data_IF_279538565141
#
_entry.id   IF_279538565141
#
_cell.length_a   1.000
_cell.length_b   1.000
_cell.length_c   1.000
_cell.angle_alpha   90.00
_cell.angle_beta   90.00
_cell.angle_gamma   90.00
#
_symmetry.space_group_name_H-M   'P 1'
#
loop_
_entity.id
_entity.type
_entity.pdbx_description
1 polymer ?
#
# COMPACT_ATOMS: atom_id res chain seq x y z
N UNK A 1 47.19 -21.61 -31.87
CA UNK A 1 46.75 -22.59 -32.04
C UNK A 1 45.75 -22.85 -31.58
N UNK A 2 44.98 -23.44 -32.47
CA UNK A 2 43.19 -23.52 -31.94
C UNK A 2 43.25 -25.12 -30.84
N UNK A 3 42.71 -24.85 -29.67
CA UNK A 3 41.58 -25.80 -28.74
C UNK A 3 40.37 -25.68 -28.80
N UNK A 4 39.74 -26.72 -29.60
CA UNK A 4 38.12 -27.22 -29.50
C UNK A 4 38.24 -27.67 -27.87
N UNK A 5 37.27 -27.75 -27.41
CA UNK A 5 36.60 -28.24 -26.55
C UNK A 5 35.38 -28.94 -26.40
N UNK A 6 35.03 -30.20 -27.18
CA UNK A 6 33.57 -30.72 -27.11
C UNK A 6 32.36 -30.38 -26.35
N UNK A 7 31.27 -30.33 -27.11
CA UNK A 7 29.95 -31.28 -26.14
C UNK A 7 29.77 -32.36 -25.49
N UNK A 8 29.57 -32.78 -24.34
CA UNK A 8 28.97 -33.87 -24.08
C UNK A 8 27.37 -33.79 -23.34
N UNK A 9 26.59 -34.25 -24.36
CA UNK A 9 24.89 -34.45 -23.75
C UNK A 9 24.59 -35.50 -23.03
N UNK A 10 24.05 -35.64 -21.47
CA UNK A 10 23.56 -36.30 -21.21
C UNK A 10 21.91 -36.29 -21.04
N UNK A 11 21.02 -36.25 -22.20
CA UNK A 11 19.33 -37.48 -21.69
C UNK A 11 19.53 -38.08 -20.88
N UNK A 12 18.61 -37.96 -19.48
CA UNK A 12 17.82 -39.06 -18.63
C UNK A 12 16.51 -38.41 -19.26
N UNK A 13 15.44 -39.32 -19.53
CA UNK A 13 14.53 -39.84 -19.92
C UNK A 13 13.76 -40.15 -18.27
N UNK A 14 13.08 -39.32 -17.65
CA UNK A 14 12.40 -40.00 -16.47
C UNK A 14 10.95 -40.20 -16.71
N UNK A 15 10.51 -41.53 -16.61
CA UNK A 15 9.03 -41.70 -17.14
C UNK A 15 7.98 -42.18 -15.64
N UNK A 16 6.75 -40.63 -15.58
CA UNK A 16 5.80 -41.15 -14.37
C UNK A 16 4.89 -41.95 -14.90
N UNK A 17 4.80 -42.82 -14.29
CA UNK A 17 3.81 -43.62 -14.10
C UNK A 17 2.52 -42.93 -13.36
N UNK A 18 1.37 -43.07 -13.55
CA UNK A 18 0.08 -42.02 -13.11
C UNK A 18 -0.83 -43.32 -12.55
N UNK A 19 -1.19 -43.38 -11.11
CA UNK A 19 -1.93 -43.85 -10.21
C UNK A 19 -2.98 -42.59 -10.26
N UNK A 20 -4.17 -43.02 -10.49
CA UNK A 20 -5.73 -42.22 -10.61
C UNK A 20 -5.97 -43.02 -9.13
N UNK A 21 -6.86 -41.88 -8.32
CA UNK A 21 -7.41 -42.50 -7.45
C UNK A 21 -9.12 -41.69 -7.52
N UNK A 22 -10.14 -41.68 -7.52
CA UNK A 22 -10.88 -41.35 -7.69
C UNK A 22 -11.70 -40.84 -6.23
N UNK A 23 -12.01 -40.03 -5.18
CA UNK A 23 -12.95 -39.09 -4.66
C UNK A 23 -14.04 -39.09 -4.86
N UNK A 24 -15.06 -39.88 -4.39
CA UNK A 24 -16.71 -39.64 -3.98
C UNK A 24 -17.02 -38.30 -3.89
N UNK A 25 -17.76 -37.66 -4.58
CA UNK A 25 -18.76 -36.64 -4.65
C UNK A 25 -19.92 -37.40 -3.17
N UNK A 26 -19.74 -36.14 -1.75
CA UNK A 26 -20.64 -35.95 -0.88
C UNK A 26 -21.71 -34.84 -0.85
N UNK A 27 -22.78 -34.92 -0.48
CA UNK A 27 -23.36 -33.85 -1.00
C UNK A 27 -23.42 -32.46 0.21
N UNK A 28 -23.25 -31.24 -0.01
CA UNK A 28 -23.02 -29.95 0.24
C UNK A 28 -24.68 -29.80 1.37
N UNK A 29 -24.37 -29.37 2.67
CA UNK A 29 -25.21 -28.55 3.77
C UNK A 29 -25.84 -27.36 3.29
N UNK A 30 -27.22 -26.63 3.00
CA UNK A 30 -27.50 -26.13 3.23
C UNK A 30 -27.22 -24.92 4.79
N UNK A 31 -27.70 -23.77 4.27
CA UNK A 31 -27.63 -22.89 5.91
C UNK A 31 -28.77 -22.65 5.94
N UNK A 32 -28.90 -22.26 7.70
CA UNK A 32 -30.16 -22.50 8.14
C UNK A 32 -30.73 -20.72 8.10
N UNK A 33 -31.60 -20.60 8.35
CA UNK A 33 -32.04 -19.28 8.73
C UNK A 33 -32.31 -18.69 9.61
N UNK A 34 -31.72 -16.76 9.32
CA UNK A 34 -31.10 -15.77 10.53
C UNK A 34 -32.54 -15.47 10.84
N UNK A 35 -33.09 -15.64 11.99
CA UNK A 35 -34.16 -15.09 12.75
C UNK A 35 -33.98 -13.45 12.33
N UNK A 36 -35.18 -12.89 12.45
CA UNK A 36 -35.42 -11.63 12.63
C UNK A 36 -36.13 -11.30 13.89
N UNK A 37 -35.70 -9.76 14.94
CA UNK A 37 -36.30 -9.67 16.43
C UNK A 37 -37.39 -8.48 15.92
N UNK A 38 -38.94 -9.16 15.67
CA UNK A 38 -39.59 -8.20 15.49
C UNK A 38 -39.81 -7.23 16.84
N UNK A 39 -40.62 -6.06 16.40
CA UNK A 39 -40.76 -4.89 17.80
C UNK A 39 -42.02 -4.83 18.47
N UNK A 40 -41.65 -4.21 19.31
CA UNK A 40 -42.73 -4.14 20.45
C UNK A 40 -43.07 -2.46 20.79
N UNK A 41 -43.87 -1.88 20.44
CA UNK A 41 -44.21 -0.40 20.85
C UNK A 41 -44.93 -0.08 22.16
N UNK A 42 -44.60 0.62 22.96
CA UNK A 42 -45.89 1.05 23.94
C UNK A 42 -44.86 2.20 24.67
N UNK A 43 -45.11 3.76 24.78
CA UNK A 43 -46.23 4.20 24.87
C UNK A 43 -46.13 4.96 26.15
N UNK A 44 -45.65 6.12 25.82
CA UNK A 44 -46.06 7.26 27.08
C UNK A 44 -45.41 7.67 28.37
N UNK A 45 -45.57 9.07 28.08
CA UNK A 45 -44.75 10.02 29.04
C UNK A 45 -43.83 10.83 29.33
N UNK A 46 -44.54 12.44 29.20
CA UNK A 46 -44.18 13.52 29.95
C UNK A 46 -43.73 13.69 30.78
N UNK A 47 -42.45 14.29 31.00
CA UNK A 47 -41.92 15.19 32.13
C UNK A 47 -40.57 15.94 31.72
N UNK A 48 -40.85 17.03 32.00
CA UNK A 48 -39.67 18.37 31.70
C UNK A 48 -38.74 17.88 33.02
N UNK A 49 -37.38 17.76 33.01
CA UNK A 49 -36.50 18.48 33.74
C UNK A 49 -35.14 19.04 33.02
N UNK A 50 -34.88 20.37 33.09
CA UNK A 50 -33.66 20.98 32.36
C UNK A 50 -32.70 20.46 33.32
N UNK A 51 -31.82 20.03 32.61
CA UNK A 51 -30.30 19.21 32.62
C UNK A 51 -29.36 20.26 32.18
N UNK A 52 -28.78 21.31 32.86
CA UNK A 52 -27.64 22.08 32.80
C UNK A 52 -26.25 20.99 32.00
N UNK A 53 -25.96 22.25 31.06
CA UNK A 53 -24.72 22.22 31.10
C UNK A 53 -23.15 20.92 31.87
N UNK A 54 -23.16 19.79 31.80
CA UNK A 54 -22.23 18.88 32.14
C UNK A 54 -21.55 18.38 31.02
N UNK A 55 -21.95 18.65 29.63
CA UNK A 55 -21.40 17.79 29.09
C UNK A 55 -19.98 18.18 28.17
N UNK A 56 -19.79 19.33 28.39
CA UNK A 56 -18.31 20.36 27.66
C UNK A 56 -17.42 20.11 27.99
N UNK A 57 -17.41 19.86 29.68
CA UNK A 57 -16.17 19.45 30.17
C UNK A 57 -15.27 18.33 30.17
N UNK A 58 -16.09 16.82 30.00
CA UNK A 58 -15.89 15.66 29.40
C UNK A 58 -15.41 15.68 28.08
N UNK A 59 -16.04 15.94 27.23
CA UNK A 59 -15.39 16.21 25.98
C UNK A 59 -13.95 16.81 25.89
N UNK A 60 -14.15 18.28 26.38
CA UNK A 60 -12.87 18.73 26.43
C UNK A 60 -11.42 18.07 27.19
N UNK A 61 -11.81 17.66 28.24
CA UNK A 61 -10.36 16.39 29.20
C UNK A 61 -10.55 15.17 27.88
N UNK A 62 -10.87 14.75 27.19
CA UNK A 62 -11.10 13.46 26.38
C UNK A 62 -10.42 13.88 25.13
N UNK A 63 -10.41 15.34 24.78
CA UNK A 63 -9.91 15.75 23.30
C UNK A 63 -8.35 15.81 23.90
N UNK A 64 -8.34 16.92 25.11
CA UNK A 64 -7.07 16.86 25.67
C UNK A 64 -6.34 15.87 26.01
N UNK A 65 -6.73 14.62 26.65
CA UNK A 65 -6.07 13.03 26.47
C UNK A 65 -5.61 12.74 25.61
N UNK A 66 -6.37 12.77 24.45
CA UNK A 66 -6.18 12.29 22.99
C UNK A 66 -4.99 12.98 22.89
N UNK A 67 -5.20 13.97 22.37
CA UNK A 67 -3.70 14.98 22.05
C UNK A 67 -2.76 14.56 22.59
N UNK A 68 -2.88 14.54 23.61
CA UNK A 68 -1.48 14.35 24.86
C UNK A 68 -0.89 12.81 24.33
N UNK A 69 -1.86 12.04 23.64
CA UNK A 69 -1.49 10.54 23.25
C UNK A 69 -0.46 10.53 22.12
N UNK A 70 -1.42 11.03 21.30
CA UNK A 70 -0.56 11.73 19.89
C UNK A 70 0.45 12.12 19.95
N UNK A 71 0.64 12.89 20.89
CA UNK A 71 2.13 13.99 20.55
C UNK A 71 2.83 12.69 21.73
N UNK A 72 2.89 11.98 22.63
CA UNK A 72 3.78 11.26 23.14
C UNK A 72 3.92 9.92 22.04
N UNK A 73 2.93 9.73 21.47
CA UNK A 73 3.45 8.79 20.75
C UNK A 73 4.48 9.27 18.97
N UNK A 74 3.94 10.37 18.72
CA UNK A 74 4.89 10.81 17.90
C UNK A 74 6.38 11.45 18.01
N UNK A 75 6.40 11.70 19.50
CA UNK A 75 8.00 12.13 20.24
C UNK A 75 8.56 10.40 20.31
N UNK A 76 8.13 10.17 21.03
CA UNK A 76 8.67 7.83 20.85
C UNK A 76 9.28 7.76 19.60
N UNK A 77 9.02 8.43 18.05
CA UNK A 77 9.68 8.67 16.89
C UNK A 77 10.45 9.62 16.65
N UNK A 78 10.96 10.75 17.12
CA UNK A 78 11.58 11.97 17.31
C UNK A 78 10.83 12.82 16.11
N UNK A 79 9.53 12.77 16.38
CA UNK A 79 8.38 13.77 15.30
C UNK A 79 7.63 14.74 16.16
N UNK A 80 7.15 15.65 15.24
CA UNK A 80 5.71 16.51 16.07
C UNK A 80 4.67 15.95 15.47
N UNK A 81 3.37 15.47 15.59
CA UNK A 81 2.37 15.60 15.06
C UNK A 81 1.82 16.13 13.71
N UNK A 82 1.95 15.51 13.07
CA UNK A 82 1.00 16.17 11.69
C UNK A 82 -0.38 16.94 11.56
N UNK A 83 -0.64 17.78 11.21
CA UNK A 83 -1.95 18.41 10.94
C UNK A 83 -2.67 17.14 9.99
N UNK A 84 -4.10 17.19 10.55
CA UNK A 84 -5.07 16.57 9.56
C UNK A 84 -5.01 16.59 8.13
N UNK A 85 -5.23 15.96 7.42
CA UNK A 85 -4.98 15.76 6.01
C UNK A 85 -6.54 16.43 5.94
N UNK A 86 -6.82 17.21 4.78
CA UNK A 86 -8.52 17.89 4.73
C UNK A 86 -9.14 16.48 4.23
N UNK A 87 -10.42 16.64 4.22
CA UNK A 87 -11.36 15.37 4.07
C UNK A 87 -10.94 15.15 2.46
N UNK A 88 -11.14 14.04 1.74
CA UNK A 88 -11.35 13.19 0.62
C UNK A 88 -12.33 14.17 -0.38
N UNK A 89 -11.60 14.68 -1.69
CA UNK A 89 -12.50 15.31 -2.51
C UNK A 89 -13.72 14.09 -3.05
N UNK A 90 -15.03 14.64 -2.52
CA UNK A 90 -16.48 13.70 -3.20
C UNK A 90 -15.94 13.32 -4.62
N UNK A 91 -15.05 13.75 -5.52
CA UNK A 91 -14.77 12.74 -7.10
C UNK A 91 -13.44 13.35 -6.62
N UNK A 92 -13.16 12.14 -7.06
CA UNK A 92 -11.40 11.58 -7.46
C UNK A 92 -11.04 12.36 -8.66
N UNK A 93 -9.50 13.05 -7.88
CA UNK A 93 -9.32 13.65 -9.06
C UNK A 93 -8.73 13.28 -10.23
N UNK A 94 -7.89 11.45 -10.39
CA UNK A 94 -7.80 10.32 -10.90
C UNK A 94 -8.64 9.19 -11.06
N UNK A 95 -9.25 9.53 -12.14
CA UNK A 95 -10.24 7.53 -12.46
C UNK A 95 -9.99 7.36 -14.28
N UNK A 96 -10.02 6.38 -13.97
CA UNK A 96 -10.08 5.95 -15.34
C UNK A 96 -11.33 5.36 -16.44
N UNK A 97 -10.95 6.40 -17.37
CA UNK A 97 -12.12 6.51 -18.31
C UNK A 97 -12.82 4.92 -18.56
N UNK A 98 -13.82 4.48 -18.54
CA UNK A 98 -14.16 3.18 -18.86
C UNK A 98 -14.12 2.82 -20.22
N UNK A 99 -13.75 1.62 -21.10
CA UNK A 99 -12.67 0.97 -21.54
C UNK A 99 -11.74 2.22 -22.27
N UNK A 100 -11.01 3.41 -21.29
CA UNK A 100 -10.02 3.52 -21.77
C UNK A 100 -8.39 3.28 -21.14
N UNK A 101 -7.70 3.98 -21.49
CA UNK A 101 -5.91 3.36 -20.62
C UNK A 101 -6.09 4.29 -19.44
N UNK A 102 -5.52 2.90 -18.78
CA UNK A 102 -4.77 3.50 -17.78
C UNK A 102 -4.09 4.42 -16.97
N UNK A 103 -4.42 5.46 -16.23
CA UNK A 103 -3.66 6.56 -16.35
C UNK A 103 -2.35 6.29 -15.54
N UNK A 104 -1.22 7.28 -15.98
CA UNK A 104 -0.01 7.25 -15.36
C UNK A 104 0.29 8.69 -14.68
N UNK A 105 0.75 8.05 -13.54
CA UNK A 105 0.13 9.39 -12.65
C UNK A 105 1.78 9.51 -11.62
N UNK A 106 2.28 10.44 -11.54
CA UNK A 106 3.55 10.83 -10.66
C UNK A 106 3.27 11.85 -9.69
N UNK A 107 2.22 12.36 -9.61
CA UNK A 107 1.09 13.43 -8.38
C UNK A 107 0.24 13.14 -8.75
N UNK A 108 -0.81 13.54 -7.58
CA UNK A 108 -2.26 13.80 -7.72
C UNK A 108 -2.42 15.85 -7.94
N UNK A 109 -3.70 15.93 -8.67
CA UNK A 109 -3.93 17.20 -9.28
C UNK A 109 -4.05 17.81 -7.63
N UNK A 110 -4.21 18.35 -7.06
CA UNK A 110 -4.39 19.10 -5.82
C UNK A 110 -3.51 20.52 -5.52
N UNK A 111 -4.40 21.33 -4.89
CA UNK A 111 -3.99 22.67 -4.21
C UNK A 111 -3.83 22.55 -2.96
N UNK A 112 -4.09 21.26 -1.82
CA UNK A 112 -3.72 21.62 -0.72
C UNK A 112 -2.89 20.67 -0.32
N UNK A 113 -2.22 21.31 0.91
CA UNK A 113 -0.53 20.64 1.11
C UNK A 113 -0.38 19.43 1.77
N UNK A 114 -0.63 18.40 0.88
CA UNK A 114 -0.65 17.11 1.10
C UNK A 114 0.22 16.57 0.07
N UNK A 115 0.75 15.81 0.95
CA UNK A 115 1.68 14.68 -0.14
C UNK A 115 1.45 12.80 0.59
N UNK A 116 1.23 11.90 -0.83
CA UNK A 116 1.28 10.49 -0.60
C UNK A 116 2.22 9.96 -0.35
N UNK A 117 2.72 9.21 0.41
CA UNK A 117 4.22 8.08 0.91
C UNK A 117 3.16 7.00 0.30
N UNK A 118 4.21 6.72 -0.21
CA UNK A 118 4.11 5.10 -1.25
C UNK A 118 5.74 4.47 -0.79
N UNK A 119 5.61 2.99 -0.34
CA UNK A 119 7.00 2.07 -0.02
C UNK A 119 6.80 0.78 -1.07
N UNK A 120 7.81 0.50 -1.53
CA UNK A 120 8.01 -0.23 -2.96
C UNK A 120 8.94 -2.06 -2.30
N UNK A 121 8.95 -2.34 -2.94
CA UNK A 121 9.34 -3.93 -2.52
C UNK A 121 8.68 -4.92 -1.41
N UNK A 122 9.49 -4.91 -0.63
CA UNK A 122 8.68 -5.22 0.82
C UNK A 122 9.69 -6.17 1.15
N UNK A 123 10.93 -6.05 0.73
CA UNK A 123 12.52 -6.73 1.30
C UNK A 123 12.52 -6.79 2.66
N UNK A 124 12.74 -5.43 3.17
CA UNK A 124 12.81 -5.51 4.84
C UNK A 124 11.29 -5.71 5.52
N UNK A 125 11.76 -6.64 6.80
CA UNK A 125 10.50 -6.77 7.86
C UNK A 125 11.05 -6.34 9.33
N UNK A 126 11.28 -4.80 9.01
CA UNK A 126 11.29 -4.30 10.72
C UNK A 126 9.98 -4.47 11.12
N UNK A 127 9.93 -5.47 12.21
CA UNK A 127 8.91 -4.96 13.53
C UNK A 127 8.77 -3.67 13.77
N UNK A 128 9.68 -2.90 14.15
CA UNK A 128 9.83 -1.68 14.90
C UNK A 128 9.08 -0.83 13.97
N UNK A 129 8.93 -0.63 12.57
CA UNK A 129 8.37 0.00 11.63
C UNK A 129 6.56 -0.37 11.66
N UNK A 130 6.11 -1.52 11.62
CA UNK A 130 4.93 -2.08 12.27
C UNK A 130 4.13 -1.10 13.37
N UNK A 131 5.61 -0.93 14.48
CA UNK A 131 4.70 -0.37 15.78
C UNK A 131 5.01 1.21 15.36
N UNK A 132 5.64 1.84 14.77
CA UNK A 132 5.47 3.16 14.23
C UNK A 132 4.58 3.20 13.22
N UNK A 133 3.85 2.83 12.19
CA UNK A 133 2.89 2.97 11.47
C UNK A 133 1.66 3.40 12.64
N UNK A 134 1.38 2.31 13.63
CA UNK A 134 0.17 2.06 13.95
C UNK A 134 0.57 3.42 15.40
N UNK A 135 1.80 3.57 15.75
CA UNK A 135 2.07 4.94 16.42
C UNK A 135 1.39 5.91 15.88
N UNK A 136 2.00 6.40 14.90
CA UNK A 136 1.79 7.57 14.59
C UNK A 136 0.46 7.86 13.33
N UNK A 137 -0.44 7.11 13.00
CA UNK A 137 -1.08 6.75 12.45
C UNK A 137 -1.63 7.42 10.76
N UNK A 138 -0.03 7.31 9.98
CA UNK A 138 -0.22 8.05 8.69
C UNK A 138 -0.46 6.86 8.29
N UNK A 139 -0.90 7.27 6.92
CA UNK A 139 -1.25 6.63 5.44
C UNK A 139 -0.56 6.68 4.82
N UNK A 140 -0.07 5.11 4.46
CA UNK A 140 0.90 5.42 3.06
C UNK A 140 -0.04 3.61 2.06
N UNK A 141 0.88 3.84 0.96
CA UNK A 141 0.36 2.84 -0.06
C UNK A 141 1.30 1.35 -0.17
N UNK A 142 1.53 0.30 0.58
CA UNK A 142 2.63 -0.86 0.11
C UNK A 142 2.19 -1.11 -1.66
N UNK A 143 3.83 -1.03 -2.67
CA UNK A 143 3.78 -1.99 -3.91
C UNK A 143 4.24 -2.79 -3.80
N UNK A 144 3.77 -4.21 -3.31
CA UNK A 144 4.72 -5.20 -2.98
C UNK A 144 4.72 -6.32 -4.28
N UNK A 145 6.33 -6.93 -4.24
CA UNK A 145 6.22 -7.79 -5.36
C UNK A 145 6.70 -8.86 -4.75
N UNK A 146 6.03 -10.50 -5.32
CA UNK A 146 5.90 -11.36 -4.52
C UNK A 146 7.58 -12.09 -3.95
N UNK A 147 8.51 -12.14 -4.92
CA UNK A 147 10.11 -12.16 -4.94
C UNK A 147 10.30 -11.76 -3.70
N UNK A 148 10.22 -10.30 -2.85
CA UNK A 148 10.34 -9.94 -1.73
C UNK A 148 9.51 -10.60 -0.48
N UNK A 149 8.11 -10.70 -0.85
CA UNK A 149 7.46 -10.87 1.04
C UNK A 149 6.88 -12.30 0.45
N UNK A 150 7.13 -13.19 -0.47
CA UNK A 150 6.43 -14.70 -0.56
C UNK A 150 7.27 -15.24 0.74
N UNK A 151 8.03 -15.00 1.47
CA UNK A 151 8.79 -15.84 2.70
C UNK A 151 8.44 -15.32 3.64
N UNK A 152 7.62 -14.51 4.09
CA UNK A 152 6.78 -13.93 5.37
C UNK A 152 5.65 -12.76 5.09
N UNK A 153 4.62 -12.84 4.23
CA UNK A 153 3.48 -12.56 3.70
C UNK A 153 2.58 -11.87 5.32
N UNK A 154 2.97 -12.71 6.27
CA UNK A 154 2.52 -12.42 7.87
C UNK A 154 3.11 -10.55 8.38
N UNK A 155 4.17 -10.97 7.70
CA UNK A 155 4.54 -9.27 8.37
C UNK A 155 3.61 -8.28 7.86
N UNK A 156 3.02 -8.37 6.42
CA UNK A 156 2.30 -7.23 5.99
C UNK A 156 1.00 -6.98 6.19
N UNK A 157 0.62 -8.00 6.91
CA UNK A 157 -1.34 -8.37 7.36
C UNK A 157 -1.43 -7.46 8.32
N UNK A 158 -0.60 -6.95 9.21
CA UNK A 158 -1.12 -5.91 10.17
C UNK A 158 -1.08 -4.76 9.91
N UNK A 159 -0.01 -4.21 8.80
CA UNK A 159 -0.19 -2.94 7.66
C UNK A 159 -1.44 -2.63 7.52
N UNK A 160 -1.58 -4.15 6.65
CA UNK A 160 -3.23 -4.21 5.77
C UNK A 160 -4.54 -4.03 6.55
N UNK A 161 -4.30 -4.34 7.85
CA UNK A 161 -5.76 -4.63 8.97
C UNK A 161 -5.66 -2.77 9.39
N UNK A 162 -4.78 -2.06 9.59
CA UNK A 162 -4.22 -0.69 9.77
C UNK A 162 -4.79 -0.07 9.06
N UNK A 163 -5.23 -0.24 7.40
CA UNK A 163 -6.01 0.22 6.70
C UNK A 163 -5.00 1.14 5.66
N UNK A 164 -3.52 0.58 6.09
CA UNK A 164 -2.89 1.23 4.45
C UNK A 164 -3.40 0.71 3.46
N UNK A 165 -2.38 1.15 2.41
CA UNK A 165 -2.86 1.08 0.82
C UNK A 165 -2.04 -0.50 0.42
N UNK A 166 -2.67 -1.20 0.12
CA UNK A 166 -2.18 -2.78 -0.89
C UNK A 166 -2.22 -2.26 -2.30
N UNK A 167 -0.80 -2.16 -2.74
CA UNK A 167 -0.68 -1.88 -4.12
C UNK A 167 0.26 -3.27 -5.16
N UNK A 168 0.36 -3.44 -6.01
CA UNK A 168 1.02 -4.14 -6.93
C UNK A 168 2.19 -4.05 -7.40
N UNK A 169 3.44 -4.31 -7.47
CA UNK A 169 5.22 -4.01 -7.93
C UNK A 169 5.01 -5.48 -8.80
N UNK A 170 4.74 -6.34 -9.81
CA UNK A 170 4.79 -7.69 -10.12
C UNK A 170 5.69 -8.55 -9.32
N UNK A 171 5.26 -9.66 -9.61
CA UNK A 171 5.60 -11.09 -9.09
C UNK A 171 7.10 -11.49 -9.32
N UNK A 172 8.50 -10.34 -9.68
CA UNK A 172 9.22 -11.18 -9.96
C UNK A 172 10.31 -9.79 -9.91
N UNK A 173 9.57 -8.41 -10.00
CA UNK A 173 10.60 -7.58 -9.95
C UNK A 173 10.99 -7.26 -11.13
N UNK A 174 11.20 -7.31 -12.68
CA UNK A 174 11.62 -7.14 -13.29
C UNK A 174 11.52 -6.05 -14.38
N UNK A 175 12.57 -6.01 -15.23
CA UNK A 175 12.44 -4.67 -15.95
C UNK A 175 11.05 -5.14 -16.99
N UNK A 176 10.12 -4.45 -17.27
CA UNK A 176 8.85 -4.87 -17.81
C UNK A 176 9.54 -4.00 -19.37
N UNK A 177 10.09 -3.21 -19.46
CA UNK A 177 10.25 -2.95 -21.00
C UNK A 177 11.60 -4.16 -22.09
N UNK A 178 11.49 -4.83 -21.50
CA UNK A 178 12.35 -5.84 -21.76
C UNK A 178 11.49 -7.46 -22.07
N UNK A 179 10.15 -7.39 -21.57
CA UNK A 179 9.59 -8.37 -21.61
C UNK A 179 8.73 -7.99 -22.62
N UNK A 180 8.06 -8.94 -23.54
CA UNK A 180 6.60 -9.30 -24.44
C UNK A 180 5.75 -8.61 -23.29
N UNK A 181 4.85 -8.14 -24.27
CA UNK A 181 3.14 -8.20 -23.68
C UNK A 181 2.56 -9.29 -22.69
N UNK A 182 2.71 -10.40 -22.84
CA UNK A 182 2.17 -11.65 -22.57
C UNK A 182 3.03 -11.76 -21.26
N UNK A 183 4.48 -11.41 -20.98
CA UNK A 183 5.13 -11.57 -20.46
C UNK A 183 4.79 -10.50 -19.09
N UNK A 184 4.60 -9.72 -20.02
CA UNK A 184 4.42 -8.55 -19.07
C UNK A 184 3.10 -8.66 -18.11
N UNK A 185 2.02 -8.78 -18.69
CA UNK A 185 -0.01 -9.59 -18.11
C UNK A 185 0.85 -10.66 -17.08
N UNK A 186 1.57 -11.61 -17.60
CA UNK A 186 1.66 -12.74 -16.23
C UNK A 186 2.17 -11.94 -15.12
N UNK A 187 3.20 -11.19 -15.50
CA UNK A 187 4.04 -10.35 -14.08
C UNK A 187 3.21 -9.63 -13.20
N UNK A 188 2.17 -8.68 -14.08
CA UNK A 188 1.02 -8.22 -13.34
C UNK A 188 0.04 -8.91 -12.81
N UNK A 189 -0.48 -9.29 -13.79
CA UNK A 189 -2.00 -10.32 -13.11
C UNK A 189 -1.59 -11.35 -11.88
N UNK A 190 -0.51 -12.03 -12.40
CA UNK A 190 0.27 -13.34 -11.40
C UNK A 190 0.01 -12.28 -9.99
N UNK A 191 0.58 -10.97 -9.71
CA UNK A 191 0.94 -10.76 -8.55
C UNK A 191 -0.49 -10.15 -7.92
N UNK A 192 -1.81 -9.70 -8.58
CA UNK A 192 -2.92 -9.54 -8.36
C UNK A 192 -3.80 -10.28 -7.51
N UNK A 193 -3.47 -11.60 -8.10
CA UNK A 193 -3.96 -12.82 -7.70
C UNK A 193 -3.31 -13.38 -6.20
N UNK A 194 -1.83 -13.16 -6.54
CA UNK A 194 -1.06 -13.92 -5.42
C UNK A 194 -2.10 -12.49 -4.11
N UNK A 195 -1.66 -11.29 -4.31
CA UNK A 195 -2.06 -10.61 -3.30
C UNK A 195 -3.53 -10.66 -2.64
N UNK A 196 -4.63 -11.26 -3.64
CA UNK A 196 -6.18 -11.20 -3.41
C UNK A 196 -6.47 -12.68 -2.62
N UNK A 197 -5.29 -13.20 -2.84
CA UNK A 197 -5.09 -14.72 -2.17
C UNK A 197 -4.95 -14.52 -0.63
N UNK A 198 -3.55 -13.66 -0.61
CA UNK A 198 -3.04 -13.44 0.88
C UNK A 198 -3.66 -12.57 1.73
N UNK A 199 -4.08 -11.55 1.50
CA UNK A 199 -5.01 -10.16 2.18
C UNK A 199 -6.32 -10.35 1.61
N UNK A 200 -7.03 -10.98 0.87
CA UNK A 200 -8.09 -11.11 0.58
C UNK A 200 -8.75 -9.33 -0.38
N UNK A 201 -7.72 -8.49 -0.90
CA UNK A 201 -8.01 -7.20 -1.36
C UNK A 201 -7.18 -7.42 -2.86
N UNK A 202 -7.91 -6.89 -3.33
CA UNK A 202 -7.43 -6.58 -5.15
C UNK A 202 -6.97 -6.05 -5.04
N UNK A 203 -5.66 -5.13 -5.71
CA UNK A 203 -4.84 -3.85 -5.98
C UNK A 203 -5.50 -3.60 -6.85
N UNK A 204 -5.72 -1.98 -6.70
CA UNK A 204 -6.23 -1.05 -8.07
C UNK A 204 -5.16 -0.35 -8.26
N UNK A 205 -3.84 0.15 -7.49
CA UNK A 205 -2.67 0.37 -8.01
C UNK A 205 -1.79 -0.21 -8.45
N UNK A 206 -0.91 0.06 -9.42
CA UNK A 206 0.61 -0.73 -9.70
C UNK A 206 1.34 0.18 -10.17
N UNK A 207 2.41 -0.22 -9.38
CA UNK A 207 3.86 0.66 -9.78
C UNK A 207 4.97 -0.51 -10.64
N UNK A 208 5.50 0.17 -11.84
CA UNK A 208 6.14 -0.63 -12.38
C UNK A 208 7.60 -0.80 -11.70
N UNK A 209 8.20 -1.85 -11.96
CA UNK A 209 9.77 -1.65 -11.66
C UNK A 209 10.47 -0.94 -11.76
N UNK A 210 11.32 -0.53 -11.14
CA UNK A 210 12.05 0.53 -11.67
C UNK A 210 12.03 2.11 -12.34
N UNK A 211 10.42 2.21 -12.35
CA UNK A 211 9.53 3.34 -13.26
C UNK A 211 9.46 3.02 -14.72
N UNK A 212 9.62 1.80 -15.17
CA UNK A 212 9.95 1.43 -16.33
C UNK A 212 8.59 0.89 -16.80
N UNK A 213 7.76 1.63 -17.37
CA UNK A 213 7.01 1.23 -18.43
C UNK A 213 6.97 1.61 -20.08
N UNK A 214 6.09 1.24 -21.06
CA UNK A 214 5.40 1.10 -22.71
C UNK A 214 4.34 0.99 -22.61
N UNK A 215 4.14 1.21 -23.68
CA UNK A 215 2.14 0.72 -24.02
C UNK A 215 1.87 -0.75 -23.29
N UNK A 216 2.60 -1.26 -23.81
CA UNK A 216 2.27 -2.80 -23.45
C UNK A 216 2.06 -3.13 -22.26
N UNK A 217 2.61 -2.23 -21.13
CA UNK A 217 2.86 -1.95 -20.09
C UNK A 217 1.54 -1.84 -19.35
N UNK A 218 0.87 -0.72 -20.50
CA UNK A 218 -0.25 -0.38 -19.58
C UNK A 218 -1.28 -0.66 -19.70
N UNK A 219 -1.26 -1.32 -21.08
CA UNK A 219 -2.23 -2.68 -21.38
C UNK A 219 -2.17 -3.86 -20.47
N UNK A 220 -1.33 -3.97 -20.31
CA UNK A 220 -1.47 -5.37 -19.35
C UNK A 220 -1.61 -5.41 -17.70
N UNK A 221 -1.62 -3.75 -17.59
CA UNK A 221 -2.20 -2.84 -16.52
C UNK A 221 -3.76 -3.06 -16.46
N UNK A 222 -4.34 -2.79 -17.63
CA UNK A 222 -5.74 -2.34 -17.73
C UNK A 222 -6.37 -3.77 -17.75
N UNK A 223 -6.02 -4.80 -18.48
CA UNK A 223 -6.56 -5.91 -18.69
C UNK A 223 -6.44 -6.68 -16.64
N UNK A 224 -5.11 -6.25 -15.96
CA UNK A 224 -5.28 -6.64 -14.95
C UNK A 224 -6.21 -6.40 -13.62
N UNK A 225 -6.72 -5.38 -14.57
CA UNK A 225 -7.87 -4.38 -13.29
C UNK A 225 -7.31 -3.26 -12.79
N UNK A 226 -6.19 -2.76 -13.41
CA UNK A 226 -5.18 -1.99 -12.33
C UNK A 226 -6.29 -0.51 -12.76
N UNK A 227 -6.48 0.85 -11.93
CA UNK A 227 -6.88 1.69 -12.20
C UNK A 227 -5.57 2.52 -12.40
N UNK A 228 -4.80 2.79 -11.50
CA UNK A 228 -3.75 3.75 -12.57
C UNK A 228 -2.31 3.03 -12.39
N UNK A 229 -1.29 3.51 -13.05
CA UNK A 229 0.18 3.09 -13.10
C UNK A 229 0.50 4.43 -11.92
N UNK A 230 0.86 3.99 -11.36
CA UNK A 230 2.00 5.48 -10.23
C UNK A 230 3.09 5.39 -10.24
N UNK A 231 3.56 5.91 -10.43
CA UNK A 231 5.23 6.77 -10.73
C UNK A 231 5.50 7.71 -8.79
N UNK A 232 6.21 8.43 -9.04
CA UNK A 232 6.94 9.30 -7.97
C UNK A 232 7.24 10.64 -8.63
N UNK A 233 7.56 11.84 -7.55
CA UNK A 233 8.48 13.12 -7.97
C UNK A 233 9.29 13.24 -6.95
N UNK A 234 9.47 13.10 -5.92
CA UNK A 234 10.49 12.17 -4.81
C UNK A 234 10.76 11.07 -4.87
N UNK A 235 11.92 11.14 -4.29
CA UNK A 235 12.32 9.44 -3.69
C UNK A 235 13.11 9.43 -2.22
N UNK A 236 12.97 8.96 -1.37
CA UNK A 236 13.98 9.05 0.15
C UNK A 236 14.86 8.11 -0.08
N UNK A 237 16.05 8.35 0.38
CA UNK A 237 17.28 7.53 0.17
C UNK A 237 17.63 6.68 1.41
N UNK A 238 18.22 7.09 1.88
CA UNK A 238 19.23 6.71 3.21
C UNK A 238 18.90 7.67 4.22
N UNK A 239 19.43 8.96 3.95
CA UNK A 239 19.27 10.01 4.21
C UNK A 239 18.53 10.95 3.73
N UNK A 240 18.81 11.20 2.76
CA UNK A 240 18.42 12.11 1.98
C UNK A 240 16.86 12.28 0.55
N UNK A 241 16.41 13.08 0.89
CA UNK A 241 15.32 13.10 -0.17
C UNK A 241 15.64 13.62 -1.39
N UNK A 242 15.68 12.63 -2.81
CA UNK A 242 16.04 13.01 -3.89
C UNK A 242 14.71 13.88 -4.61
N UNK A 243 14.79 14.61 -5.60
CA UNK A 243 13.49 15.51 -6.02
C UNK A 243 14.04 15.75 -7.82
N UNK A 244 13.36 14.96 -8.04
CA UNK A 244 12.95 15.33 -9.78
C UNK A 244 13.23 16.96 -10.17
N UNK A 245 12.47 17.58 -8.93
CA UNK A 245 12.38 19.35 -10.03
C UNK A 245 13.75 19.98 -9.15
N UNK A 246 14.50 20.76 -9.64
CA UNK A 246 15.59 21.35 -9.39
C UNK A 246 15.91 22.25 -7.97
N UNK A 247 14.38 22.84 -8.01
CA UNK A 247 14.30 23.39 -6.94
C UNK A 247 14.47 22.60 -5.57
N UNK A 248 14.05 21.30 -5.29
CA UNK A 248 14.27 20.22 -3.91
C UNK A 248 13.16 20.78 -3.52
N UNK A 249 12.06 21.13 -3.58
CA UNK A 249 10.32 21.63 -2.89
C UNK A 249 9.45 20.60 -2.99
N UNK A 250 9.19 19.78 -1.95
CA UNK A 250 7.64 19.36 -2.24
C UNK A 250 6.48 20.20 -2.56
N UNK A 251 5.82 19.46 -3.69
CA UNK A 251 4.45 20.03 -3.97
C UNK A 251 2.92 19.97 -3.79
N UNK A 252 2.05 20.72 -3.98
CA UNK A 252 0.67 19.81 -3.17
C UNK A 252 0.88 18.50 -4.55
N UNK A 253 0.25 17.56 -3.80
CA UNK A 253 -0.02 16.19 -4.56
C UNK A 253 0.99 15.24 -4.99
N UNK A 254 2.12 15.28 -4.69
CA UNK A 254 3.57 14.92 -4.93
C UNK A 254 3.31 13.43 -4.41
N UNK A 255 3.66 12.41 -4.59
CA UNK A 255 3.97 10.85 -4.93
C UNK A 255 5.33 10.68 -4.38
N UNK A 256 5.52 10.52 -2.95
CA UNK A 256 7.27 10.35 -2.45
C UNK A 256 7.33 8.92 -1.97
N UNK A 257 8.23 8.17 -3.13
CA UNK A 257 8.54 6.76 -2.99
C UNK A 257 9.61 6.71 -1.69
N UNK A 258 9.81 5.47 -0.81
CA UNK A 258 10.67 4.76 -0.26
C UNK A 258 10.69 3.59 -0.70
N UNK A 259 11.50 3.00 0.08
CA UNK A 259 11.46 1.40 -0.28
C UNK A 259 11.66 0.50 1.12
N UNK A 260 10.97 -0.48 1.17
CA UNK A 260 11.42 -2.03 2.53
C UNK A 260 12.65 -1.70 2.93
N UNK A 261 13.55 -1.35 3.57
CA UNK A 261 14.87 -1.90 3.34
C UNK A 261 15.42 -1.78 4.54
N UNK A 262 16.26 -2.58 5.33
CA UNK A 262 16.95 -2.80 6.11
C UNK A 262 18.48 -1.87 6.42
N UNK A 263 19.16 -2.41 7.19
CA UNK A 263 20.14 -1.61 7.50
C UNK A 263 21.92 -2.24 6.73
N UNK A 264 21.65 -3.37 5.98
CA UNK A 264 22.61 -3.49 4.93
C UNK A 264 22.03 -2.47 3.78
N UNK A 265 21.39 -1.90 3.32
CA UNK A 265 21.01 -0.87 2.64
C UNK A 265 21.28 0.27 2.57
N UNK A 266 20.19 0.39 4.15
CA UNK A 266 20.67 1.78 4.60
C UNK A 266 21.82 2.20 5.15
N UNK A 267 23.07 1.47 4.81
CA UNK A 267 24.54 2.01 6.05
C UNK A 267 24.65 1.69 6.85
N UNK A 268 23.81 1.06 8.16
CA UNK A 268 23.74 0.64 9.63
C UNK A 268 22.44 1.27 9.61
N UNK A 269 21.46 2.27 9.20
CA UNK A 269 20.56 2.79 9.78
C UNK A 269 18.84 1.89 9.44
N UNK A 270 18.19 2.03 10.47
CA UNK A 270 16.50 0.76 10.11
C UNK A 270 16.07 1.29 9.20
N UNK A 271 14.97 0.92 9.08
CA UNK A 271 14.32 1.79 7.92
C UNK A 271 13.15 2.76 8.93
N UNK A 272 12.73 2.35 10.38
CA UNK A 272 12.23 3.17 10.78
C UNK A 272 13.30 4.62 10.83
N UNK A 273 14.45 4.79 11.66
CA UNK A 273 15.33 5.69 11.06
C UNK A 273 14.89 6.84 9.77
N UNK A 274 15.17 6.04 8.82
CA UNK A 274 14.69 6.17 7.30
C UNK A 274 13.47 6.84 7.42
N UNK A 275 12.16 6.46 7.82
CA UNK A 275 11.18 6.61 7.33
C UNK A 275 10.82 7.80 8.66
N UNK A 276 11.34 8.08 9.50
CA UNK A 276 11.40 9.55 10.68
C UNK A 276 11.94 10.40 10.36
N UNK A 277 13.43 10.37 9.34
CA UNK A 277 13.96 11.31 8.45
C UNK A 277 12.89 12.05 7.60
N UNK A 278 12.43 10.84 6.48
CA UNK A 278 11.66 11.37 5.37
C UNK A 278 10.51 11.91 5.80
N UNK A 279 9.44 11.71 6.93
CA UNK A 279 8.44 12.47 7.76
C UNK A 279 9.19 13.76 8.11
N UNK A 280 9.69 14.08 8.92
CA UNK A 280 10.37 15.66 9.16
C UNK A 280 10.63 16.20 8.01
N UNK A 281 11.38 15.55 6.92
CA UNK A 281 11.48 16.80 5.25
C UNK A 281 9.92 16.99 5.03
N UNK A 282 8.79 16.26 5.32
CA UNK A 282 7.63 16.38 4.89
C UNK A 282 7.07 17.54 5.79
N UNK A 283 7.63 17.82 6.85
CA UNK A 283 7.35 18.62 7.98
C UNK A 283 7.70 19.62 8.12
N UNK A 284 8.72 19.99 7.43
CA UNK A 284 10.07 20.76 7.43
C UNK A 284 9.12 21.80 6.24
N UNK A 285 8.64 21.51 5.37
CA UNK A 285 7.94 22.11 4.23
C UNK A 285 6.06 22.67 4.24
N UNK A 286 5.80 22.10 5.31
CA UNK A 286 4.88 22.87 6.25
C UNK A 286 3.86 21.50 5.06
N UNK A 287 4.21 20.32 4.76
CA UNK A 287 3.05 19.22 4.33
C UNK A 287 2.56 18.55 5.17
N UNK A 288 1.48 17.86 4.94
CA UNK A 288 0.70 16.83 5.90
C UNK A 288 0.72 15.57 4.80
N UNK A 289 0.47 14.31 4.98
CA UNK A 289 0.48 12.94 4.51
C UNK A 289 -1.14 12.92 4.12
N UNK A 290 -1.79 12.35 3.04
CA UNK A 290 -3.30 11.38 2.73
C UNK A 290 -3.26 10.45 2.02
N UNK A 291 -4.19 9.62 2.27
CA UNK A 291 -4.32 8.34 1.24
C UNK A 291 -4.36 8.28 0.11
N UNK A 292 -3.60 7.78 -0.29
CA UNK A 292 -3.50 7.95 -2.03
C UNK A 292 -4.75 7.37 -2.40
N UNK A 293 -5.06 6.31 -2.17
CA UNK A 293 -6.70 5.61 -2.50
C UNK A 293 -8.11 6.23 -2.81
N UNK A 294 -7.81 7.49 -1.61
CA UNK A 294 -9.02 8.20 -1.78
C UNK A 294 -9.04 9.22 -2.68
N UNK A 295 -8.25 9.15 -3.56
CA UNK A 295 -7.88 10.16 -5.12
C UNK A 295 -7.67 9.39 -5.99
N UNK A 296 -7.24 8.35 -6.32
CA UNK A 296 -7.62 7.38 -7.46
C UNK A 296 -8.28 6.58 -7.61
#
# INVERSE_FOLDING_TARGET
>A
MKKTIALWAALTAVALLVTGCSAEDGPAAAPAPVATPTGGASGGGADGASAGSAGGAAGAHRAAGAGGARAAAYRKWGLRPFAAPPAPPAVKPVVRPPGGPVPVISEIPTREKIVFLTIDDGAEKDPAFVEMMRDLDIPFTMFLTDAAIRADYGYFAPLVAQGHGLANHTLTHPNLRTLSQEAQRREICGQQTRLRERYGQVPRLFRPPYGNWNEATRAAAGECGVDAIVLWRESMQIKNMQYQRGDRKLRPGDIVLAHFRGPSELKGRTMTEMTATMLRRIQEQGFTVARLEDYV
#
